data_IF_131137034294
#
_entry.id   IF_131137034294
#
_cell.length_a   1.000
_cell.length_b   1.000
_cell.length_c   1.000
_cell.angle_alpha   90.00
_cell.angle_beta   90.00
_cell.angle_gamma   90.00
#
_symmetry.space_group_name_H-M   'P 1'
#
loop_
_entity.id
_entity.type
_entity.pdbx_description
1 polymer ?
#
# COMPACT_ATOMS: atom_id res chain seq x y z
N UNK A 1 1.41 -26.27 -0.63
CA UNK A 1 0.78 -24.45 -1.42
C UNK A 1 1.50 -24.16 -2.53
N UNK A 2 0.29 -22.56 -3.68
CA UNK A 2 1.24 -22.20 -4.50
C UNK A 2 1.50 -21.60 -4.07
N UNK A 3 2.32 -21.19 -5.01
CA UNK A 3 3.37 -20.30 -4.80
C UNK A 3 2.84 -19.29 -4.46
N UNK A 4 1.68 -18.48 -4.88
CA UNK A 4 1.23 -16.77 -4.34
C UNK A 4 1.26 -16.97 -3.09
N UNK A 5 0.57 -17.85 -2.20
CA UNK A 5 0.07 -17.94 -1.15
C UNK A 5 1.38 -17.83 -0.06
N UNK A 6 2.50 -19.11 -0.59
CA UNK A 6 4.00 -19.07 -0.16
C UNK A 6 4.13 -17.43 -0.29
N UNK A 7 4.61 -16.57 -1.57
CA UNK A 7 4.34 -15.49 -1.27
C UNK A 7 3.81 -14.60 0.18
N UNK A 8 2.53 -15.08 -0.16
CA UNK A 8 1.88 -13.93 0.94
C UNK A 8 2.41 -14.15 2.16
N UNK A 9 2.51 -15.45 2.80
CA UNK A 9 2.90 -15.49 4.11
C UNK A 9 4.26 -15.03 4.63
N UNK A 10 5.63 -15.19 3.83
CA UNK A 10 6.66 -14.67 3.98
C UNK A 10 6.62 -13.65 4.03
N UNK A 11 5.87 -12.65 3.52
CA UNK A 11 5.60 -11.04 3.55
C UNK A 11 5.01 -10.19 4.54
N UNK A 12 4.05 -11.38 4.99
CA UNK A 12 3.46 -10.89 6.08
C UNK A 12 4.13 -10.84 7.50
N UNK A 13 4.56 -12.26 7.56
CA UNK A 13 5.83 -12.42 8.64
C UNK A 13 6.82 -11.55 8.22
N UNK A 14 7.56 -11.34 7.59
CA UNK A 14 8.68 -10.34 7.55
C UNK A 14 8.20 -8.91 7.61
N UNK A 15 6.96 -8.41 7.12
CA UNK A 15 6.52 -7.24 7.42
C UNK A 15 6.06 -6.96 8.92
N UNK A 16 5.51 -8.09 9.62
CA UNK A 16 5.63 -7.78 11.19
C UNK A 16 6.90 -7.97 12.11
N UNK A 17 7.74 -8.46 11.39
CA UNK A 17 8.78 -8.68 12.34
C UNK A 17 10.05 -7.04 11.97
N UNK A 18 9.34 -6.39 11.05
CA UNK A 18 10.44 -4.96 10.68
C UNK A 18 9.87 -4.55 11.52
N UNK A 19 7.66 -4.08 12.02
CA UNK A 19 7.42 -3.06 13.06
C UNK A 19 7.33 -1.97 11.92
N UNK A 20 6.67 -0.55 12.92
CA UNK A 20 5.97 0.27 12.19
C UNK A 20 7.70 1.27 12.36
N UNK A 21 8.42 0.89 12.84
CA UNK A 21 9.59 1.82 12.66
C UNK A 21 10.16 2.06 11.31
N UNK A 22 10.58 0.58 10.66
CA UNK A 22 10.63 0.31 9.39
C UNK A 22 9.63 0.39 8.29
N UNK A 23 8.52 0.37 8.34
CA UNK A 23 7.59 0.78 7.54
C UNK A 23 7.37 1.74 6.70
N UNK A 24 7.77 2.66 7.63
CA UNK A 24 7.19 4.05 7.58
C UNK A 24 8.89 5.01 7.47
N UNK A 25 9.78 4.54 7.87
CA UNK A 25 11.29 5.07 7.52
C UNK A 25 11.68 5.01 6.12
N UNK A 26 12.59 6.00 5.91
CA UNK A 26 13.62 5.55 4.74
C UNK A 26 14.74 5.15 5.35
N UNK A 27 15.04 3.77 4.83
CA UNK A 27 16.66 3.00 5.50
C UNK A 27 16.88 2.06 4.08
N UNK A 28 17.99 2.52 3.58
CA UNK A 28 18.51 1.95 2.17
C UNK A 28 19.05 0.44 2.94
N UNK A 29 18.83 0.46 4.27
CA UNK A 29 19.77 -1.15 4.86
C UNK A 29 18.17 -1.96 4.90
N UNK A 30 16.73 -1.26 5.01
CA UNK A 30 15.83 -2.22 5.08
C UNK A 30 15.49 -2.42 3.39
N UNK A 31 15.66 -1.95 2.54
CA UNK A 31 15.12 -1.81 1.04
C UNK A 31 16.31 -2.71 0.55
N UNK A 32 17.29 -2.85 0.66
CA UNK A 32 18.17 -3.85 0.44
C UNK A 32 18.07 -5.00 1.27
N UNK A 33 17.13 -5.31 2.57
CA UNK A 33 16.84 -6.83 3.04
C UNK A 33 15.13 -6.95 1.72
N UNK A 34 14.81 -6.15 1.61
CA UNK A 34 13.53 -6.50 1.05
C UNK A 34 13.71 -6.74 -0.59
N UNK A 35 15.34 -6.08 -1.14
CA UNK A 35 15.47 -6.68 -2.54
C UNK A 35 16.22 -7.87 -2.58
N UNK A 36 16.97 -8.27 -1.80
CA UNK A 36 17.56 -9.75 -1.41
C UNK A 36 16.80 -10.48 -1.35
N UNK A 37 15.12 -10.86 -0.44
CA UNK A 37 14.57 -11.57 -0.46
C UNK A 37 13.16 -11.54 -1.01
N UNK A 38 13.08 -10.39 -1.62
CA UNK A 38 11.37 -10.44 -2.03
C UNK A 38 11.63 -10.13 -3.44
N UNK A 39 12.73 -9.11 -4.46
CA UNK A 39 12.67 -8.94 -5.40
C UNK A 39 12.21 -9.77 -6.92
N UNK A 40 12.39 -10.85 -6.59
CA UNK A 40 11.47 -12.13 -7.46
C UNK A 40 10.28 -12.26 -7.00
N UNK A 41 9.82 -12.05 -6.05
CA UNK A 41 8.47 -12.57 -5.73
C UNK A 41 7.65 -11.35 -6.22
N UNK A 42 7.88 -10.14 -6.38
CA UNK A 42 6.89 -8.91 -6.48
C UNK A 42 7.04 -9.03 -8.06
N UNK A 43 8.29 -8.88 -8.73
CA UNK A 43 7.97 -9.18 -10.12
C UNK A 43 7.24 -10.08 -10.32
N UNK A 44 6.92 -11.52 -10.40
CA UNK A 44 6.56 -12.21 -10.61
C UNK A 44 4.93 -12.30 -9.96
N UNK A 45 4.56 -11.16 -8.98
CA UNK A 45 3.25 -10.92 -8.78
C UNK A 45 2.46 -9.92 -9.71
N UNK A 46 3.73 -9.21 -10.43
CA UNK A 46 3.44 -7.81 -11.30
C UNK A 46 3.06 -8.57 -12.55
N UNK A 47 3.50 -9.65 -12.82
CA UNK A 47 2.92 -10.26 -14.28
C UNK A 47 1.51 -11.25 -14.09
N UNK A 48 1.42 -11.07 -13.01
CA UNK A 48 -0.27 -11.97 -12.78
C UNK A 48 -1.78 -11.40 -12.59
N UNK A 49 -2.28 -11.55 -13.12
CA UNK A 49 -3.96 -11.32 -12.77
C UNK A 49 -4.35 -11.44 -11.47
N UNK A 50 -3.81 -10.74 -10.59
CA UNK A 50 -4.42 -11.42 -9.36
C UNK A 50 -5.98 -10.91 -8.54
N UNK A 51 -6.26 -9.52 -9.67
CA UNK A 51 -7.31 -9.30 -9.42
C UNK A 51 -8.73 -10.57 -9.72
N UNK A 52 -8.54 -10.87 -10.82
CA UNK A 52 -9.00 -12.08 -11.15
C UNK A 52 -8.70 -13.37 -10.69
N UNK A 53 -7.63 -13.64 -9.96
CA UNK A 53 -7.04 -14.67 -9.36
C UNK A 53 -8.29 -14.85 -7.50
N UNK A 54 -8.17 -13.55 -7.21
CA UNK A 54 -8.81 -13.20 -6.00
C UNK A 54 -9.91 -13.15 -6.07
N UNK A 55 -10.90 -13.09 -7.10
CA UNK A 55 -12.37 -12.94 -7.21
C UNK A 55 -13.28 -13.88 -6.16
N UNK A 56 -13.80 -13.32 -5.44
CA UNK A 56 -14.78 -13.96 -4.63
C UNK A 56 -13.53 -14.82 -3.09
N UNK A 57 -12.74 -14.06 -3.05
CA UNK A 57 -12.01 -14.16 -1.94
C UNK A 57 -12.88 -14.26 -0.20
N UNK A 58 -12.48 -15.21 0.66
CA UNK A 58 -13.39 -15.52 1.70
C UNK A 58 -12.35 -14.79 3.10
N UNK A 59 -10.88 -14.35 2.72
CA UNK A 59 -10.25 -14.04 4.11
C UNK A 59 -9.39 -13.14 4.00
N UNK A 60 -9.29 -11.61 3.93
CA UNK A 60 -8.39 -10.69 4.05
C UNK A 60 -6.76 -11.18 3.88
N UNK A 61 -6.88 -12.10 5.16
CA UNK A 61 -4.90 -12.32 4.95
C UNK A 61 -4.30 -13.03 3.88
N UNK A 62 -5.35 -13.85 2.98
CA UNK A 62 -5.15 -13.90 1.96
C UNK A 62 -4.25 -13.69 0.86
N UNK A 63 -4.35 -12.21 0.50
CA UNK A 63 -3.85 -11.72 -0.13
C UNK A 63 -3.55 -10.24 0.60
N UNK A 64 -3.38 -10.04 1.59
CA UNK A 64 -3.11 -9.13 2.23
C UNK A 64 -1.09 -8.73 2.16
N UNK A 65 -0.50 -9.69 2.37
CA UNK A 65 1.07 -9.89 2.05
C UNK A 65 1.36 -9.12 0.42
N UNK A 66 0.48 -9.47 -0.47
CA UNK A 66 0.36 -9.38 -1.88
C UNK A 66 0.20 -7.64 -2.58
N UNK A 67 -0.61 -7.54 -1.09
CA UNK A 67 -1.06 -5.86 -1.63
C UNK A 67 -0.14 -5.19 -0.87
N UNK A 68 0.85 -5.19 0.16
CA UNK A 68 1.79 -5.17 0.82
C UNK A 68 3.53 -5.09 -0.35
N UNK A 69 3.21 -6.29 -1.41
CA UNK A 69 4.31 -6.45 -2.43
C UNK A 69 4.07 -5.26 -3.31
N UNK A 70 2.95 -5.43 -3.62
CA UNK A 70 2.50 -4.45 -4.73
C UNK A 70 2.64 -2.68 -4.62
N UNK A 71 2.33 -2.54 -3.23
CA UNK A 71 1.76 -1.21 -2.57
C UNK A 71 3.69 -0.99 -1.93
N UNK A 72 3.89 -1.31 -0.85
CA UNK A 72 4.98 -0.96 -0.03
C UNK A 72 5.97 -1.47 -0.73
N UNK A 73 6.72 -2.59 -0.83
CA UNK A 73 7.60 -2.95 -1.53
C UNK A 73 7.98 -2.29 -2.97
N UNK A 74 7.29 -2.41 -4.23
CA UNK A 74 7.21 -1.66 -4.84
C UNK A 74 8.39 0.03 -4.74
N UNK A 75 7.76 0.85 -3.97
CA UNK A 75 7.90 2.06 -2.90
C UNK A 75 9.50 2.07 -2.30
N UNK A 76 9.51 0.45 -1.74
CA UNK A 76 11.18 0.52 -1.17
C UNK A 76 12.08 0.37 -2.84
N UNK A 77 11.60 -0.84 -3.29
CA UNK A 77 13.09 -1.26 -4.45
C UNK A 77 12.99 -0.35 -5.26
N UNK A 78 12.02 0.79 -5.42
CA UNK A 78 12.29 1.75 -6.82
C UNK A 78 12.07 3.23 -6.72
N UNK A 79 13.04 3.28 -5.45
CA UNK A 79 12.75 4.89 -4.83
C UNK A 79 12.96 5.78 -6.11
N UNK A 80 12.09 7.26 -6.10
CA UNK A 80 12.47 8.13 -7.09
C UNK A 80 12.00 7.67 -8.18
N UNK A 81 11.37 6.48 -8.55
CA UNK A 81 11.28 6.09 -10.57
C UNK A 81 9.27 5.83 -10.35
N UNK A 82 9.18 6.12 -11.24
CA UNK A 82 8.20 5.42 -11.81
C UNK A 82 7.18 3.93 -11.25
N UNK A 83 8.58 3.47 -11.60
CA UNK A 83 8.51 1.85 -11.16
C UNK A 83 8.03 1.40 -9.75
N UNK A 84 7.71 2.71 -8.92
CA UNK A 84 7.22 2.14 -7.60
C UNK A 84 5.89 2.40 -7.46
N UNK A 85 4.99 2.85 -8.57
CA UNK A 85 3.75 3.05 -8.36
C UNK A 85 3.12 2.22 -9.84
N UNK A 86 3.91 1.37 -10.63
CA UNK A 86 3.57 0.71 -11.60
C UNK A 86 2.46 -0.14 -11.63
N UNK A 87 2.14 -0.65 -10.24
CA UNK A 87 1.50 -1.83 -9.66
C UNK A 87 0.28 -1.21 -8.17
N UNK A 88 -0.10 -0.07 -8.52
CA UNK A 88 -1.18 0.44 -7.41
C UNK A 88 -2.34 0.50 -8.12
N UNK A 89 -2.32 0.17 -9.37
CA UNK A 89 -3.94 -0.37 -9.93
C UNK A 89 -4.47 -1.25 -9.27
N UNK A 90 -3.38 -2.56 -9.47
CA UNK A 90 -3.25 -3.81 -9.17
C UNK A 90 -3.78 -3.97 -7.58
N UNK A 91 -3.02 -3.17 -6.73
CA UNK A 91 -2.70 -3.39 -5.14
C UNK A 91 -4.44 -2.84 -4.88
N UNK A 92 -4.73 -1.61 -5.35
CA UNK A 92 -6.34 -0.93 -5.12
C UNK A 92 -6.90 -2.07 -5.47
N UNK A 93 -7.34 -2.68 -6.44
CA UNK A 93 -7.87 -3.74 -6.98
C UNK A 93 -8.50 -4.87 -6.04
N UNK A 94 -7.24 -5.42 -5.46
CA UNK A 94 -7.40 -6.20 -4.17
C UNK A 94 -7.56 -5.57 -3.10
N UNK A 95 -7.56 -4.38 -2.91
CA UNK A 95 -8.16 -3.58 -1.66
C UNK A 95 -9.29 -3.49 -1.57
N UNK A 96 -10.07 -3.20 -2.73
CA UNK A 96 -11.33 -3.16 -3.13
C UNK A 96 -12.36 -4.67 -2.95
N UNK A 97 -11.36 -5.85 -3.27
CA UNK A 97 -11.84 -6.82 -3.46
C UNK A 97 -11.97 -7.36 -1.81
N UNK A 98 -10.92 -6.69 -0.54
CA UNK A 98 -10.83 -6.93 0.94
C UNK A 98 -12.53 -6.41 0.84
N UNK A 99 -12.64 -4.95 0.72
CA UNK A 99 -13.37 -4.11 0.91
C UNK A 99 -15.13 -4.58 0.74
N UNK A 100 -15.29 -4.58 -0.38
CA UNK A 100 -16.37 -5.39 -0.85
C UNK A 100 -17.09 -6.65 -0.72
N UNK A 101 -16.15 -7.19 0.51
CA UNK A 101 -16.31 -8.48 0.99
C UNK A 101 -16.82 -8.43 2.44
N UNK A 102 -16.25 -6.97 3.41
CA UNK A 102 -16.27 -6.57 4.26
C UNK A 102 -15.41 -7.52 4.96
N UNK A 103 -13.99 -8.08 4.61
CA UNK A 103 -13.10 -8.91 5.34
C UNK A 103 -12.23 -7.71 6.14
N UNK A 104 -12.07 -6.38 5.69
CA UNK A 104 -10.96 -5.77 6.91
C UNK A 104 -11.05 -6.05 8.06
N UNK A 105 -12.37 -6.47 8.81
CA UNK A 105 -12.23 -6.31 10.03
C UNK A 105 -12.10 -7.58 10.65
N UNK A 106 -11.26 -8.62 9.61
CA UNK A 106 -10.51 -10.02 10.19
C UNK A 106 -9.42 -9.82 10.37
N UNK A 107 -8.72 -8.15 9.68
CA UNK A 107 -7.67 -8.32 10.16
C UNK A 107 -7.11 -7.53 11.40
N UNK A 108 -5.87 -8.05 12.02
CA UNK A 108 -5.29 -7.13 13.00
C UNK A 108 -5.01 -5.84 12.86
N UNK A 109 -5.57 -4.81 13.77
CA UNK A 109 -5.62 -3.40 13.83
C UNK A 109 -4.16 -2.99 12.90
N UNK A 110 -2.82 -3.57 13.81
CA UNK A 110 -1.84 -2.89 13.13
C UNK A 110 -1.09 -3.29 11.34
N UNK A 111 -1.75 -4.40 10.77
CA UNK A 111 -1.45 -4.38 9.82
C UNK A 111 -3.10 -4.16 8.42
N UNK A 112 -3.48 -4.00 9.76
CA UNK A 112 -5.21 -3.71 8.83
C UNK A 112 -4.94 -2.28 7.72
N UNK A 113 -4.27 -1.43 8.27
CA UNK A 113 -4.05 -0.04 7.47
C UNK A 113 -3.30 -0.32 6.12
N UNK A 114 -2.90 -1.49 6.08
CA UNK A 114 -2.05 -1.88 5.13
C UNK A 114 -3.03 -2.38 3.74
N UNK A 115 -3.91 -2.96 3.85
CA UNK A 115 -5.24 -2.85 3.06
C UNK A 115 -5.99 -1.66 2.39
N UNK A 116 -5.67 -0.28 3.89
CA UNK A 116 -6.66 0.96 3.26
C UNK A 116 -5.51 1.28 2.69
N UNK A 117 -4.16 1.48 2.53
CA UNK A 117 -3.10 2.58 1.98
C UNK A 117 -3.63 2.33 -0.01
N UNK A 118 -3.95 1.19 -0.48
CA UNK A 118 -3.94 1.29 -1.96
C UNK A 118 -5.05 2.78 -1.98
N UNK A 119 -6.06 2.96 -1.15
CA UNK A 119 -6.93 3.71 -1.45
C UNK A 119 -6.54 4.93 -1.24
N UNK A 120 -5.65 5.66 -0.58
CA UNK A 120 -4.65 6.82 0.10
C UNK A 120 -3.99 7.16 -1.07
N UNK A 121 -3.60 6.03 -2.15
CA UNK A 121 -2.35 6.45 -3.10
C UNK A 121 -3.14 6.56 -4.32
N UNK A 122 -4.25 6.74 -4.40
CA UNK A 122 -5.24 6.21 -6.06
C UNK A 122 -5.35 7.94 -5.70
N UNK A 123 -5.20 8.50 -7.16
CA UNK A 123 -5.48 9.53 -7.73
C UNK A 123 -6.90 10.24 -8.15
N UNK A 124 -7.63 9.00 -7.76
CA UNK A 124 -9.46 9.43 -7.95
C UNK A 124 -9.91 10.08 -6.64
N UNK A 125 -10.81 10.54 -6.62
CA UNK A 125 -11.68 11.55 -5.72
C UNK A 125 -12.10 10.34 -4.91
N UNK A 126 -13.04 9.85 -5.26
CA UNK A 126 -13.76 8.50 -5.00
C UNK A 126 -13.08 7.63 -4.18
N UNK A 127 -11.89 7.25 -4.19
CA UNK A 127 -11.09 6.49 -3.68
C UNK A 127 -10.34 6.88 -2.84
N UNK A 128 -10.15 8.64 -2.60
CA UNK A 128 -9.66 9.12 -1.72
C UNK A 128 -10.68 9.37 -0.71
N UNK A 129 -11.94 9.65 -0.86
CA UNK A 129 -13.30 9.84 0.06
C UNK A 129 -13.53 8.39 0.72
N UNK A 130 -13.22 7.23 0.49
CA UNK A 130 -12.98 6.17 1.02
C UNK A 130 -12.20 6.24 1.94
N UNK A 131 -11.08 6.26 1.36
CA UNK A 131 -9.26 6.26 2.09
C UNK A 131 -9.69 7.13 3.83
N UNK A 132 -10.37 8.38 3.58
CA UNK A 132 -10.77 8.89 4.69
C UNK A 132 -11.92 8.29 5.62
N UNK A 133 -12.82 7.37 5.22
CA UNK A 133 -13.79 6.93 6.02
C UNK A 133 -12.80 5.18 6.51
N UNK A 134 -11.72 5.04 6.09
CA UNK A 134 -11.11 4.16 6.20
C UNK A 134 -10.13 3.84 7.48
N UNK A 135 -9.99 5.46 7.56
CA UNK A 135 -8.68 6.05 8.87
C UNK A 135 -9.24 6.83 9.31
N UNK A 136 -10.74 6.78 9.61
CA UNK A 136 -11.37 7.50 10.77
C UNK A 136 -11.10 8.99 10.56
N UNK A 137 -11.00 9.56 9.24
CA UNK A 137 -10.09 11.22 8.93
C UNK A 137 -9.28 11.48 9.96
N UNK A 138 -8.12 10.36 9.74
CA UNK A 138 -6.61 10.77 10.52
C UNK A 138 -6.08 11.93 9.87
N UNK A 139 -5.34 12.13 9.93
CA UNK A 139 -4.71 13.49 9.51
C UNK A 139 -3.75 13.28 8.46
N UNK A 140 -3.26 11.76 8.85
CA UNK A 140 -2.93 11.39 6.94
C UNK A 140 -3.79 11.31 6.06
N UNK A 141 -4.60 10.89 6.14
CA UNK A 141 -5.53 10.45 5.18
C UNK A 141 -6.47 12.13 4.47
N UNK A 142 -6.38 12.94 5.64
CA UNK A 142 -6.99 14.09 4.88
C UNK A 142 -5.92 14.83 4.20
N UNK A 143 -4.01 15.06 4.40
CA UNK A 143 -3.10 15.47 3.97
C UNK A 143 -3.59 14.71 2.40
N UNK A 144 -3.51 13.86 2.26
CA UNK A 144 -3.78 13.13 0.94
C UNK A 144 -4.94 13.63 0.32
N UNK A 145 -5.91 13.20 0.73
CA UNK A 145 -7.01 13.76 0.09
C UNK A 145 -7.01 15.16 -0.25
N UNK A 146 -6.41 16.61 0.63
CA UNK A 146 -6.27 17.36 0.19
C UNK A 146 -5.53 17.97 -1.11
N UNK A 147 -4.15 17.07 -0.95
CA UNK A 147 -3.23 16.86 -2.17
C UNK A 147 -4.06 16.77 -3.57
N UNK A 148 -5.04 15.66 -3.65
CA UNK A 148 -5.30 15.41 -4.55
C UNK A 148 -6.34 16.45 -4.89
N UNK A 149 -7.26 17.09 -4.12
CA UNK A 149 -8.30 18.13 -4.37
C UNK A 149 -7.52 19.26 -5.10
N UNK A 150 -6.57 20.04 -4.64
CA UNK A 150 -5.94 21.36 -4.63
C UNK A 150 -5.00 21.13 -5.96
N UNK A 151 -5.04 19.95 -6.55
CA UNK A 151 -4.08 19.22 -7.73
C UNK A 151 -2.31 19.94 -7.49
N UNK A 152 -2.19 19.93 -6.03
CA UNK A 152 -1.00 20.24 -5.86
C UNK A 152 0.05 18.81 -6.40
N UNK A 153 0.76 18.51 -7.09
CA UNK A 153 1.30 17.49 -7.82
C UNK A 153 2.07 17.15 -6.69
N UNK A 154 1.93 15.67 -6.24
CA UNK A 154 2.61 15.15 -5.15
C UNK A 154 4.56 15.11 -5.30
N UNK A 155 5.15 15.44 -4.85
CA UNK A 155 6.43 16.03 -4.86
C UNK A 155 7.36 14.37 -4.29
N UNK A 156 7.70 13.83 -5.31
CA UNK A 156 8.93 12.57 -5.14
C UNK A 156 9.91 12.77 -4.38
N UNK A 157 10.33 12.07 -3.67
CA UNK A 157 9.30 11.62 -2.41
C UNK A 157 10.02 11.76 -0.92
N UNK A 158 8.97 11.92 -0.27
CA UNK A 158 9.33 12.45 1.23
C UNK A 158 10.53 13.62 1.57
N UNK A 159 10.47 14.73 0.64
CA UNK A 159 11.35 15.60 1.23
C UNK A 159 10.16 16.64 1.97
N UNK A 160 9.88 17.05 2.79
CA UNK A 160 8.42 18.18 2.91
C UNK A 160 9.28 19.43 2.85
N UNK A 161 8.92 19.65 2.22
CA UNK A 161 8.63 21.60 1.88
C UNK A 161 7.50 22.14 1.65
N UNK A 162 6.05 22.04 2.47
CA UNK A 162 5.20 22.80 1.97
C UNK A 162 5.06 23.69 3.22
N UNK A 163 5.37 24.74 3.10
CA UNK A 163 5.44 25.74 4.16
C UNK A 163 3.87 26.43 4.95
N UNK A 164 3.62 25.82 5.92
CA UNK A 164 2.43 26.12 6.58
C UNK A 164 1.73 27.16 6.55
N UNK A 165 2.12 28.52 6.02
CA UNK A 165 1.63 29.50 6.16
C UNK A 165 1.14 29.87 4.70
N UNK A 166 0.94 28.99 3.65
CA UNK A 166 -0.14 29.05 2.55
C UNK A 166 -1.55 28.54 2.69
N UNK A 167 -1.54 27.28 3.74
CA UNK A 167 -2.71 26.28 3.39
C UNK A 167 -3.36 27.04 4.54
N UNK A 168 -3.36 28.10 5.52
CA UNK A 168 -4.26 28.28 6.95
C UNK A 168 -4.27 29.93 6.63
N UNK A 169 -4.42 30.78 5.55
CA UNK A 169 -5.23 32.01 5.88
C UNK A 169 -6.59 32.16 6.06
#
# INVERSE_FOLDING_TARGET
MNRISDINTRVIEFWRAAGKKNWFAKSDSFDAKIKTNFLADVEYLADIDLVTHFKGIKNAMDVLGIIICLDQFRRNLYRNSAKAFEQDAKALGLAKLIQTNGLDDTLDEDIRTFAYMPYMHCEQLVDQETSLKLFDNSNYAVIHYDLIIFRVQFPAPWGVECSHEQIYS
#
